data_IF_424040975501
#
_entry.id   IF_424040975501
#
_cell.length_a   1.000
_cell.length_b   1.000
_cell.length_c   1.000
_cell.angle_alpha   90.00
_cell.angle_beta   90.00
_cell.angle_gamma   90.00
#
_symmetry.space_group_name_H-M   'P 1'
#
loop_
_entity.id
_entity.type
_entity.pdbx_description
1 polymer ?
#
# COMPACT_ATOMS: atom_id res chain seq x y z
N UNK A 1 -39.60 8.86 21.36
CA UNK A 1 -40.33 8.71 19.83
C UNK A 1 -39.56 9.37 18.99
N UNK A 2 -39.72 10.40 19.18
CA UNK A 2 -38.83 11.34 18.30
C UNK A 2 -37.41 11.42 18.48
N UNK A 3 -36.19 11.43 19.68
CA UNK A 3 -35.31 11.37 19.92
C UNK A 3 -34.62 10.01 19.87
N UNK A 4 -35.72 8.81 19.52
CA UNK A 4 -35.20 7.47 19.20
C UNK A 4 -34.78 7.60 17.91
N UNK A 5 -35.85 8.09 16.91
CA UNK A 5 -35.92 8.20 15.42
C UNK A 5 -34.81 9.15 15.17
N UNK A 6 -34.50 10.28 15.90
CA UNK A 6 -33.38 10.51 15.72
C UNK A 6 -31.99 10.11 15.44
N UNK A 7 -31.39 9.59 16.70
CA UNK A 7 -30.51 8.45 17.00
C UNK A 7 -30.39 7.98 15.92
N UNK A 8 -30.99 7.07 15.97
CA UNK A 8 -30.65 6.15 14.51
C UNK A 8 -30.79 6.72 13.64
N UNK A 9 -30.97 8.02 12.73
CA UNK A 9 -30.82 8.62 11.67
C UNK A 9 -29.36 9.26 11.78
N UNK A 10 -28.80 9.25 13.01
CA UNK A 10 -27.05 9.70 13.29
C UNK A 10 -26.41 8.37 13.04
N UNK A 11 -26.77 7.79 13.56
CA UNK A 11 -25.88 6.45 13.58
C UNK A 11 -26.09 5.62 12.29
N UNK A 12 -26.86 5.64 11.45
CA UNK A 12 -27.37 4.91 10.31
C UNK A 12 -26.05 6.07 9.28
N UNK A 13 -26.29 7.38 9.02
CA UNK A 13 -25.35 8.76 8.77
C UNK A 13 -24.00 7.89 8.89
N UNK A 14 -23.93 8.06 10.03
CA UNK A 14 -22.20 7.64 11.03
C UNK A 14 -21.58 5.91 10.24
N UNK A 15 -22.31 4.82 10.04
CA UNK A 15 -22.49 3.77 9.49
C UNK A 15 -21.89 3.92 7.93
N UNK A 16 -23.23 4.84 7.66
CA UNK A 16 -22.81 4.70 5.74
C UNK A 16 -21.59 5.37 5.46
N UNK A 17 -21.23 6.56 6.29
CA UNK A 17 -19.69 7.43 5.73
C UNK A 17 -18.67 6.75 6.29
N UNK A 18 -19.13 5.78 7.24
CA UNK A 18 -17.53 4.92 7.26
C UNK A 18 -17.72 3.50 6.09
N UNK A 19 -18.22 3.24 6.34
CA UNK A 19 -18.59 2.07 4.83
C UNK A 19 -18.16 2.78 3.78
N UNK A 20 -18.43 3.64 3.18
CA UNK A 20 -18.05 4.80 1.93
C UNK A 20 -16.55 4.73 1.98
N UNK A 21 -15.88 5.72 3.66
CA UNK A 21 -15.02 5.95 3.46
C UNK A 21 -13.48 4.03 3.50
N UNK A 22 -14.20 3.36 4.16
CA UNK A 22 -13.79 2.27 4.27
C UNK A 22 -13.67 0.98 2.06
N UNK A 23 -14.46 1.73 1.88
CA UNK A 23 -14.83 1.35 0.51
C UNK A 23 -13.46 1.97 -0.66
N UNK A 24 -13.54 3.26 -0.40
CA UNK A 24 -12.31 4.19 -0.84
C UNK A 24 -11.11 3.91 -0.69
N UNK A 25 -11.04 3.63 0.80
CA UNK A 25 -9.55 2.71 1.16
C UNK A 25 -9.05 1.51 0.04
N UNK A 26 -10.38 0.24 0.17
CA UNK A 26 -9.58 -0.92 -0.25
C UNK A 26 -9.67 -0.98 -2.24
N UNK A 27 -10.65 0.37 -2.87
CA UNK A 27 -10.03 0.38 -3.85
C UNK A 27 -8.47 1.05 -4.11
N UNK A 28 -8.05 1.94 -3.53
CA UNK A 28 -6.71 2.28 -3.28
C UNK A 28 -5.69 1.05 -2.82
N UNK A 29 -6.31 -0.09 -2.64
CA UNK A 29 -5.28 -1.40 -2.00
C UNK A 29 -5.48 -2.14 -3.42
N UNK A 30 -5.47 -1.75 -4.68
CA UNK A 30 -5.63 -2.82 -5.82
C UNK A 30 -4.12 -2.74 -6.75
N UNK A 31 -3.50 -1.38 -6.03
CA UNK A 31 -1.75 -1.70 -6.61
C UNK A 31 -1.06 -2.61 -5.89
N UNK A 32 -0.86 -2.99 -4.37
CA UNK A 32 -0.41 -3.81 -3.80
C UNK A 32 -0.85 -5.29 -4.48
N UNK A 33 -0.13 -5.50 -5.05
CA UNK A 33 -0.57 -7.28 -5.55
C UNK A 33 0.57 -7.38 -6.28
N UNK A 34 0.62 -8.89 -6.79
CA UNK A 34 2.15 -9.58 -7.33
C UNK A 34 2.46 -9.05 -8.51
N UNK A 35 1.79 -8.76 -9.25
CA UNK A 35 2.57 -7.75 -11.05
C UNK A 35 3.28 -6.73 -10.26
N UNK A 36 2.68 -5.81 -9.62
CA UNK A 36 3.57 -4.94 -9.14
C UNK A 36 4.64 -4.73 -8.43
N UNK A 37 4.69 -6.16 -7.54
CA UNK A 37 5.74 -6.40 -6.76
C UNK A 37 6.82 -6.83 -7.11
N UNK A 38 6.39 -7.49 -8.50
CA UNK A 38 7.47 -8.40 -9.50
C UNK A 38 8.08 -7.14 -9.92
N UNK A 39 7.01 -6.22 -10.24
CA UNK A 39 7.51 -4.80 -11.29
C UNK A 39 9.10 -4.30 -10.76
N UNK A 40 8.40 -3.83 -8.95
CA UNK A 40 9.30 -3.49 -8.12
C UNK A 40 10.54 -4.22 -8.22
N UNK A 41 10.73 -5.19 -7.98
CA UNK A 41 11.48 -6.43 -7.67
C UNK A 41 12.65 -6.59 -8.76
N UNK A 42 12.27 -6.48 -9.82
CA UNK A 42 12.94 -7.01 -11.06
C UNK A 42 13.58 -5.75 -12.03
N UNK A 43 12.76 -4.56 -11.94
CA UNK A 43 12.87 -3.32 -12.84
C UNK A 43 14.33 -3.05 -12.04
N UNK A 44 14.70 -2.24 -13.48
CA UNK A 44 16.39 -1.93 -13.07
C UNK A 44 16.16 -0.80 -12.44
N UNK A 45 14.80 0.47 -12.83
CA UNK A 45 14.23 1.64 -12.31
C UNK A 45 13.94 2.02 -10.97
N UNK A 46 13.73 0.88 -10.21
CA UNK A 46 12.96 0.62 -9.33
C UNK A 46 14.07 1.54 -7.82
N UNK A 47 15.36 1.51 -7.93
CA UNK A 47 16.49 2.33 -7.21
C UNK A 47 15.93 3.95 -7.34
N UNK A 48 16.16 3.95 -8.67
CA UNK A 48 16.51 5.48 -9.47
C UNK A 48 14.81 6.12 -9.08
N UNK A 49 13.97 5.49 -9.39
CA UNK A 49 12.19 6.04 -9.47
C UNK A 49 11.75 6.26 -7.67
N UNK A 50 12.58 5.47 -6.80
CA UNK A 50 12.58 5.41 -5.24
C UNK A 50 13.18 6.73 -4.40
N UNK A 51 12.61 7.29 -3.79
CA UNK A 51 13.22 8.23 -2.67
C UNK A 51 13.63 7.35 -1.30
N UNK A 52 13.51 5.88 -1.44
CA UNK A 52 13.95 5.07 -0.10
C UNK A 52 15.24 4.25 -0.79
N UNK A 53 16.16 3.72 -0.31
CA UNK A 53 16.71 2.65 -0.15
C UNK A 53 16.14 1.20 -0.36
N UNK A 54 16.05 0.58 -1.13
CA UNK A 54 15.54 -0.95 -1.51
C UNK A 54 16.59 -1.87 -1.67
N UNK A 55 15.93 -2.91 -0.63
CA UNK A 55 17.01 -4.15 -0.09
C UNK A 55 15.83 -4.91 -0.83
N UNK A 56 16.32 -6.13 -1.67
CA UNK A 56 15.45 -7.14 -2.54
C UNK A 56 16.38 -8.49 -1.45
N UNK A 57 15.15 -9.23 -1.26
CA UNK A 57 15.19 -10.44 -0.30
C UNK A 57 14.60 -11.41 -1.16
N UNK A 58 14.45 -12.47 -1.08
CA UNK A 58 13.98 -13.73 -1.52
C UNK A 58 12.70 -13.65 -1.63
N UNK A 59 11.72 -13.41 -0.90
CA UNK A 59 10.06 -12.91 -0.94
C UNK A 59 9.86 -11.75 -0.32
N UNK A 60 10.57 -11.06 0.10
CA UNK A 60 10.41 -9.41 0.47
C UNK A 60 11.29 -8.46 0.03
N UNK A 61 10.47 -7.25 -0.08
CA UNK A 61 11.11 -5.60 -0.98
C UNK A 61 11.19 -4.80 0.34
N UNK A 62 11.92 -4.70 1.05
CA UNK A 62 12.55 -3.77 1.87
C UNK A 62 12.91 -2.45 1.90
N UNK A 63 12.30 -1.50 2.50
CA UNK A 63 12.40 0.11 2.09
C UNK A 63 13.09 1.06 3.28
N UNK A 64 14.00 1.25 3.15
CA UNK A 64 14.94 1.60 3.90
C UNK A 64 15.29 3.66 3.65
N UNK A 65 15.44 4.33 4.83
CA UNK A 65 16.22 5.62 5.17
C UNK A 65 16.71 5.68 5.87
N UNK A 66 18.05 5.98 5.61
CA UNK A 66 19.11 6.58 6.71
C UNK A 66 19.62 5.38 7.87
N UNK A 67 19.88 4.10 6.66
CA UNK A 67 20.04 2.31 7.43
C UNK A 67 18.69 2.05 8.07
N UNK A 68 17.93 2.58 8.41
CA UNK A 68 16.81 1.83 9.05
C UNK A 68 15.12 1.66 8.51
N UNK A 69 14.90 0.20 8.40
CA UNK A 69 13.87 0.18 7.88
C UNK A 69 12.23 0.47 8.34
N UNK A 70 12.06 0.79 7.14
CA UNK A 70 10.62 1.29 7.72
C UNK A 70 9.65 1.07 7.51
N UNK A 71 9.30 0.10 6.62
CA UNK A 71 8.08 -0.80 5.76
C UNK A 71 9.48 -1.98 4.85
N UNK A 72 8.49 -2.91 4.45
CA UNK A 72 8.41 -4.11 3.46
C UNK A 72 7.39 -4.65 2.67
N UNK A 73 7.17 -5.09 1.58
CA UNK A 73 6.08 -5.88 0.71
C UNK A 73 6.85 -6.87 1.03
N UNK A 74 5.88 -8.13 1.63
CA UNK A 74 5.93 -9.59 1.35
C UNK A 74 5.36 -10.11 0.49
N UNK A 75 5.95 -11.06 0.00
CA UNK A 75 5.19 -11.94 -1.24
C UNK A 75 5.12 -13.08 -0.06
N UNK A 76 3.49 -13.46 0.24
CA UNK A 76 2.88 -14.54 1.59
C UNK A 76 3.38 -15.60 1.24
N UNK A 77 2.68 -16.05 -0.55
CA UNK A 77 2.82 -17.45 -0.89
C UNK A 77 3.23 -17.14 -2.35
N UNK A 78 4.24 -18.04 -3.09
CA UNK A 78 4.10 -17.64 -4.66
C UNK A 78 3.17 -18.58 -5.30
N UNK A 79 2.10 -19.13 -4.51
CA UNK A 79 1.00 -19.84 -5.25
C UNK A 79 -0.10 -19.05 -5.24
N UNK A 80 -0.43 -18.72 -4.32
CA UNK A 80 -1.78 -17.43 -3.74
C UNK A 80 -1.25 -16.04 -4.64
N UNK A 81 0.07 -15.98 -5.08
CA UNK A 81 0.34 -14.55 -5.65
C UNK A 81 -0.01 -13.24 -4.44
N UNK A 82 0.06 -13.61 -3.02
CA UNK A 82 -0.74 -12.68 -2.23
C UNK A 82 0.42 -12.35 -1.68
N UNK A 83 0.40 -10.54 -1.60
CA UNK A 83 1.21 -9.63 -1.17
C UNK A 83 0.47 -8.99 -0.27
N UNK A 84 1.32 -8.52 0.71
CA UNK A 84 1.03 -7.24 1.69
C UNK A 84 2.26 -6.39 2.07
N UNK A 85 1.61 -4.91 2.16
CA UNK A 85 2.77 -4.52 2.94
C UNK A 85 2.42 -3.98 4.55
N UNK A 86 3.67 -4.27 5.23
CA UNK A 86 3.67 -4.00 6.42
C UNK A 86 4.68 -3.13 7.23
N UNK A 87 4.02 -2.27 7.88
CA UNK A 87 5.29 -1.02 8.12
C UNK A 87 5.79 -1.63 9.39
N UNK A 88 7.32 -1.00 9.70
CA UNK A 88 7.52 -1.66 10.65
C UNK A 88 7.52 -0.74 12.31
N UNK A 89 7.94 -0.97 13.08
CA UNK A 89 8.22 -0.42 14.50
C UNK A 89 7.22 1.33 14.67
N UNK A 90 5.82 0.22 14.99
CA UNK A 90 4.55 1.19 15.49
C UNK A 90 3.92 2.68 14.32
N UNK A 91 4.89 1.87 12.90
CA UNK A 91 4.01 2.98 11.92
C UNK A 91 3.18 2.00 10.80
N UNK A 92 2.11 1.01 11.66
CA UNK A 92 1.13 0.48 11.19
C UNK A 92 -0.01 1.65 10.81
N UNK A 93 -0.42 2.39 12.01
CA UNK A 93 -0.71 3.46 11.42
C UNK A 93 -0.74 4.43 10.16
N UNK A 94 0.89 4.71 9.35
CA UNK A 94 1.01 4.85 8.44
C UNK A 94 1.12 4.12 7.37
N UNK A 95 0.14 2.90 7.32
CA UNK A 95 0.33 1.68 6.08
C UNK A 95 -0.15 2.48 5.06
N UNK A 96 -1.33 3.26 5.15
CA UNK A 96 -2.02 4.14 3.86
C UNK A 96 -1.12 5.10 3.43
N UNK A 97 0.01 5.70 3.87
CA UNK A 97 0.91 6.80 3.21
C UNK A 97 2.18 5.64 2.70
N UNK A 98 2.36 4.51 2.80
CA UNK A 98 3.42 3.50 2.90
C UNK A 98 2.79 3.41 1.25
N UNK A 99 1.62 2.59 1.42
CA UNK A 99 1.18 2.39 0.22
C UNK A 99 0.75 3.47 -0.84
N UNK A 100 0.66 4.70 -0.37
CA UNK A 100 0.22 5.62 -1.23
C UNK A 100 1.90 5.85 -1.97
N UNK A 101 2.73 5.96 -1.25
CA UNK A 101 4.18 5.79 -1.91
C UNK A 101 4.37 4.16 -2.94
N UNK A 102 3.49 3.48 -2.45
CA UNK A 102 4.26 2.13 -3.28
C UNK A 102 3.97 2.54 -4.53
N UNK A 103 2.36 2.90 -4.56
CA UNK A 103 1.55 3.22 -5.81
C UNK A 103 2.64 3.74 -6.61
N UNK A 104 2.92 5.15 -6.28
CA UNK A 104 3.11 6.31 -6.93
C UNK A 104 4.56 5.91 -7.62
N UNK A 105 5.37 5.08 -6.74
CA UNK A 105 6.79 4.33 -7.04
C UNK A 105 6.70 3.27 -8.61
N UNK A 106 5.42 2.68 -8.30
CA UNK A 106 4.98 1.81 -9.77
C UNK A 106 4.94 2.38 -10.65
N UNK A 107 3.82 3.85 -10.51
CA UNK A 107 3.56 4.54 -11.75
C UNK A 107 4.76 5.12 -12.50
N UNK A 108 6.01 5.60 -11.76
CA UNK A 108 7.21 6.08 -11.83
C UNK A 108 7.82 5.19 -12.89
N UNK A 109 8.11 4.09 -12.52
CA UNK A 109 9.10 2.72 -13.21
C UNK A 109 7.67 2.94 -14.61
N UNK A 110 6.76 2.83 -14.49
CA UNK A 110 5.63 2.21 -15.67
C UNK A 110 6.31 3.24 -16.69
N UNK A 111 6.03 4.75 -16.34
CA UNK A 111 6.26 5.74 -17.33
C UNK A 111 7.52 5.73 -17.89
N UNK A 112 8.46 5.51 -17.02
CA UNK A 112 10.12 5.06 -17.48
C UNK A 112 10.30 4.07 -18.47
N UNK A 113 9.38 3.01 -18.23
CA UNK A 113 9.82 1.71 -19.44
C UNK A 113 9.02 1.83 -20.31
N UNK A 114 8.33 2.87 -20.29
CA UNK A 114 7.10 3.14 -21.43
C UNK A 114 7.70 3.94 -22.59
N UNK A 115 9.14 4.98 -21.72
CA UNK A 115 9.65 6.32 -22.35
C UNK A 115 11.01 5.44 -22.85
N UNK A 116 11.31 4.71 -22.76
CA UNK A 116 12.25 4.02 -23.51
C UNK A 116 12.22 2.83 -24.84
#
# INVERSE_FOLDING_TARGET
>A
MLAIILLIIIVTIIVIYYQSYWAKIEQHYECINYENYSLIKESPFSEECSSYQILRKENEIWFKRDGYSLFYIQLISRDSKNVELIGLDGYGIRNMEFKKYVCGLIQKIKIKHNSQ
#
